data_IF_979860580265
#
_entry.id   IF_979860580265
#
_cell.length_a   1.000
_cell.length_b   1.000
_cell.length_c   1.000
_cell.angle_alpha   90.00
_cell.angle_beta   90.00
_cell.angle_gamma   90.00
#
_symmetry.space_group_name_H-M   'P 1'
#
loop_
_entity.id
_entity.type
_entity.pdbx_description
1 polymer ?
#
# COMPACT_ATOMS: atom_id res chain seq x y z
N UNK A 1 -12.35 -2.02 17.88
CA UNK A 1 -13.42 -1.49 17.04
C UNK A 1 -12.48 -0.43 15.60
N UNK A 2 -12.31 -1.23 14.68
CA UNK A 2 -11.76 -1.12 13.59
C UNK A 2 -11.93 0.08 13.25
N UNK A 3 -11.01 1.56 13.16
CA UNK A 3 -11.68 2.87 12.05
C UNK A 3 -11.21 2.49 10.97
N UNK A 4 -12.55 2.21 10.12
CA UNK A 4 -12.73 1.98 8.75
C UNK A 4 -12.31 2.76 7.81
N UNK A 5 -11.49 4.01 8.23
CA UNK A 5 -10.97 5.01 7.46
C UNK A 5 -9.45 5.01 6.83
N UNK A 6 -8.43 4.07 7.60
CA UNK A 6 -7.42 3.61 7.54
C UNK A 6 -6.79 2.64 6.97
N UNK A 7 -7.39 1.75 6.57
CA UNK A 7 -6.91 0.78 5.57
C UNK A 7 -7.10 0.59 3.97
N UNK A 8 -8.21 1.13 3.63
CA UNK A 8 -8.70 1.79 2.10
C UNK A 8 -7.28 1.66 1.33
N UNK A 9 -6.41 1.87 1.64
CA UNK A 9 -5.15 2.03 0.60
C UNK A 9 -4.13 0.37 0.66
N UNK A 10 -4.57 -0.40 1.82
CA UNK A 10 -4.11 -1.58 1.61
C UNK A 10 -4.77 -2.37 0.75
N UNK A 11 -6.28 -2.21 1.01
CA UNK A 11 -7.67 -2.92 0.15
C UNK A 11 -7.83 -2.62 -1.16
N UNK A 12 -7.27 -1.39 -1.42
CA UNK A 12 -7.32 -1.06 -3.14
C UNK A 12 -5.76 -1.73 -3.58
N UNK A 13 -4.92 -1.59 -3.12
CA UNK A 13 -3.54 -2.67 -3.30
C UNK A 13 -3.16 -3.53 -3.80
N UNK A 14 -3.96 -4.42 -2.48
CA UNK A 14 -3.67 -6.20 -2.20
C UNK A 14 -5.25 -6.38 -2.74
N UNK A 15 -6.55 -5.93 -3.10
CA UNK A 15 -7.62 -6.54 -3.68
C UNK A 15 -8.24 -7.12 -2.26
N UNK A 16 -7.95 -6.85 -1.46
CA UNK A 16 -8.23 -7.92 0.15
C UNK A 16 -9.00 -6.99 1.04
N UNK A 17 -9.84 -7.63 1.63
CA UNK A 17 -10.93 -7.10 2.48
C UNK A 17 -10.30 -7.51 4.26
N UNK A 18 -10.30 -6.24 4.68
CA UNK A 18 -10.33 -7.16 6.21
C UNK A 18 -10.83 -7.27 6.87
N UNK A 19 -12.48 -7.75 6.47
CA UNK A 19 -13.26 -9.06 6.62
C UNK A 19 -13.45 -10.08 5.92
N UNK A 20 -12.45 -10.48 5.23
CA UNK A 20 -12.09 -11.47 3.89
C UNK A 20 -11.42 -12.42 5.47
N UNK A 21 -12.52 -13.72 4.98
CA UNK A 21 -11.95 -15.24 6.01
C UNK A 21 -11.08 -15.38 6.03
N UNK A 22 -10.19 -14.85 5.49
CA UNK A 22 -8.77 -15.01 5.68
C UNK A 22 -8.14 -14.52 7.30
N UNK A 23 -8.35 -13.55 6.94
CA UNK A 23 -8.09 -12.61 8.12
C UNK A 23 -9.28 -12.77 9.21
N UNK A 24 -8.77 -13.58 10.32
CA UNK A 24 -9.27 -13.61 12.09
C UNK A 24 -8.25 -13.67 13.13
N UNK A 25 -9.10 -12.93 13.89
CA UNK A 25 -8.47 -13.05 15.39
C UNK A 25 -7.31 -12.02 15.62
N UNK A 26 -5.79 -12.87 15.60
CA UNK A 26 -5.04 -12.07 15.94
C UNK A 26 -4.29 -11.51 13.90
N UNK A 27 -4.64 -12.35 12.96
CA UNK A 27 -3.67 -12.29 12.02
C UNK A 27 -4.73 -11.18 10.41
N UNK A 28 -4.54 -9.77 11.24
CA UNK A 28 -5.09 -8.99 10.29
C UNK A 28 -4.70 -8.30 8.78
N UNK A 29 -4.93 -8.19 8.04
CA UNK A 29 -4.64 -7.42 6.88
C UNK A 29 -3.48 -6.48 6.47
N UNK A 30 -3.64 -5.75 7.74
CA UNK A 30 -2.42 -4.92 8.28
C UNK A 30 -1.25 -6.12 8.83
N UNK A 31 -1.32 -7.06 9.43
CA UNK A 31 -0.34 -8.28 9.46
C UNK A 31 0.40 -8.77 8.41
N UNK A 32 -0.11 -9.36 7.43
CA UNK A 32 -0.21 -10.13 6.55
C UNK A 32 0.88 -9.11 5.58
N UNK A 33 0.11 -7.64 5.21
CA UNK A 33 1.14 -6.65 4.35
C UNK A 33 2.51 -6.26 5.32
N UNK A 34 2.15 -6.12 6.29
CA UNK A 34 3.09 -5.80 7.49
C UNK A 34 4.65 -7.06 7.25
N UNK A 35 4.31 -8.15 7.59
CA UNK A 35 5.01 -9.69 7.37
C UNK A 35 5.48 -9.75 5.75
N UNK A 36 4.92 -9.12 4.82
CA UNK A 36 5.87 -9.11 3.42
C UNK A 36 6.45 -7.68 3.42
N UNK A 37 6.04 -6.84 3.93
CA UNK A 37 6.91 -5.19 3.80
C UNK A 37 8.70 -5.62 4.08
N UNK A 38 9.51 -4.45 3.21
CA UNK A 38 9.31 -4.04 1.82
C UNK A 38 9.92 -5.16 0.90
N UNK A 39 10.00 -6.29 1.46
CA UNK A 39 11.10 -7.26 0.64
C UNK A 39 10.07 -7.81 -0.27
N UNK A 40 9.05 -8.20 -0.21
CA UNK A 40 8.06 -9.50 -0.65
C UNK A 40 6.86 -8.72 -0.77
N UNK A 41 6.87 -7.18 -1.29
CA UNK A 41 5.48 -6.64 -1.18
C UNK A 41 4.61 -7.00 -2.36
N UNK A 42 5.96 -6.89 -3.17
CA UNK A 42 5.04 -7.97 -4.38
C UNK A 42 3.68 -8.92 -4.42
N UNK A 43 3.98 -10.17 -3.36
CA UNK A 43 3.38 -11.09 -2.94
C UNK A 43 1.59 -10.57 -2.55
N UNK A 44 2.17 -9.81 -2.43
CA UNK A 44 0.10 -9.29 -1.27
C UNK A 44 -0.09 -8.56 -2.25
N UNK A 45 0.23 -7.90 -3.33
CA UNK A 45 -0.19 -6.82 -4.32
C UNK A 45 -1.35 -7.59 -5.38
N UNK A 46 -2.22 -7.08 -5.61
CA UNK A 46 -3.31 -7.31 -6.89
C UNK A 46 -2.63 -6.82 -7.86
N UNK A 47 -1.72 -7.95 -8.96
CA UNK A 47 -1.62 -6.97 -10.27
C UNK A 47 -2.71 -6.51 -11.04
N UNK A 48 -3.98 -6.37 -10.57
CA UNK A 48 -5.23 -5.65 -11.06
C UNK A 48 -5.39 -3.92 -11.29
N UNK A 49 -4.96 -3.70 -10.18
CA UNK A 49 -4.25 -1.98 -10.29
C UNK A 49 -2.99 -1.36 -11.01
N UNK A 50 -2.24 -2.61 -11.29
CA UNK A 50 -0.92 -2.46 -11.93
C UNK A 50 -1.39 -2.50 -13.33
N UNK A 51 -2.52 -3.30 -13.80
CA UNK A 51 -2.28 -4.21 -15.27
C UNK A 51 -2.41 -2.89 -16.47
N UNK A 52 -2.99 -1.42 -15.84
CA UNK A 52 -3.03 -0.53 -17.15
C UNK A 52 -1.68 -0.01 -18.36
N UNK A 53 -0.64 -0.42 -17.71
CA UNK A 53 0.25 0.11 -18.75
C UNK A 53 0.98 -1.07 -19.54
N UNK A 54 0.90 -1.62 -20.56
CA UNK A 54 1.32 -2.73 -21.16
C UNK A 54 2.57 -2.02 -21.39
N UNK A 55 3.84 -1.57 -20.94
CA UNK A 55 5.00 -0.85 -22.04
C UNK A 55 6.43 -1.01 -21.31
N UNK A 56 7.28 -1.94 -21.12
CA UNK A 56 8.44 -2.00 -20.64
C UNK A 56 8.76 -2.51 -19.76
N UNK A 57 9.13 -3.82 -19.66
CA UNK A 57 9.36 -5.21 -18.34
C UNK A 57 10.33 -4.44 -16.93
N UNK A 58 11.25 -4.17 -17.28
CA UNK A 58 12.25 -4.27 -16.56
C UNK A 58 12.77 -2.76 -15.52
N UNK A 59 13.05 -2.32 -16.56
CA UNK A 59 12.88 -0.54 -15.39
C UNK A 59 11.59 -0.18 -14.52
N UNK A 60 10.64 -0.38 -15.23
CA UNK A 60 9.32 0.27 -15.12
C UNK A 60 8.79 -0.89 -13.96
N UNK A 61 9.91 -1.79 -13.56
CA UNK A 61 9.04 -2.55 -12.99
C UNK A 61 9.94 -2.61 -11.39
N UNK A 62 11.16 -2.17 -11.30
CA UNK A 62 12.33 -1.24 -10.25
C UNK A 62 11.40 -0.15 -9.86
N UNK A 63 10.71 0.74 -10.61
CA UNK A 63 10.61 2.24 -10.30
C UNK A 63 8.67 1.93 -9.81
N UNK A 64 8.13 1.11 -10.21
CA UNK A 64 6.42 0.50 -9.74
C UNK A 64 7.37 -0.09 -8.41
N UNK A 65 7.44 -1.05 -8.08
CA UNK A 65 7.79 -1.72 -6.52
C UNK A 65 8.40 -0.77 -5.58
N UNK A 66 9.10 0.59 -6.05
CA UNK A 66 9.21 1.68 -5.37
C UNK A 66 8.40 2.22 -4.65
N UNK A 67 7.18 2.67 -5.94
CA UNK A 67 6.00 3.42 -5.35
C UNK A 67 5.08 2.58 -5.06
N UNK A 68 5.33 1.03 -5.21
CA UNK A 68 4.12 -0.05 -4.16
C UNK A 68 4.79 0.07 -2.58
N UNK A 69 6.22 -0.06 -2.63
CA UNK A 69 6.72 0.20 -1.37
C UNK A 69 6.55 1.46 -0.80
N UNK A 70 6.52 2.90 -0.91
CA UNK A 70 5.83 4.29 -0.58
C UNK A 70 4.32 4.16 0.13
N UNK A 71 3.63 3.39 -0.59
CA UNK A 71 2.59 3.53 -0.65
C UNK A 71 2.12 2.48 0.14
N UNK A 72 2.60 1.97 0.43
CA UNK A 72 2.08 -0.15 1.68
C UNK A 72 2.92 0.97 3.14
N UNK A 73 3.63 1.61 2.97
CA UNK A 73 4.11 2.19 3.90
C UNK A 73 3.53 3.15 4.26
N UNK A 74 2.98 4.14 3.42
CA UNK A 74 1.59 5.42 4.13
C UNK A 74 0.39 4.27 4.64
N UNK A 75 -0.09 3.25 3.83
CA UNK A 75 -1.26 1.99 4.41
C UNK A 75 -0.70 1.93 5.65
N UNK A 76 0.26 0.92 6.02
CA UNK A 76 0.72 0.27 7.26
C UNK A 76 1.21 1.25 8.55
N UNK A 77 1.16 2.89 8.15
CA UNK A 77 1.49 4.02 9.23
C UNK A 77 0.21 4.83 9.48
N UNK A 78 -0.66 4.98 8.53
CA UNK A 78 -1.92 4.96 8.68
C UNK A 78 -2.94 4.01 9.71
N UNK A 79 -2.67 2.75 9.85
CA UNK A 79 -3.34 1.80 10.12
C UNK A 79 -2.51 1.68 11.39
N UNK A 80 -1.85 2.36 12.16
CA UNK A 80 -1.14 2.08 13.49
C UNK A 80 -2.54 1.68 14.40
N UNK A 81 -2.36 0.60 15.25
CA UNK A 81 -2.82 0.04 16.24
C UNK A 81 -3.40 1.46 17.46
N UNK A 82 -2.89 1.87 17.28
CA UNK A 82 -3.39 3.11 18.17
C UNK A 82 -3.02 4.82 17.93
N UNK A 83 -4.21 5.56 18.24
CA UNK A 83 -4.06 6.75 17.38
C UNK A 83 -2.63 7.57 17.60
N UNK A 84 -1.37 7.57 18.78
CA UNK A 84 -0.76 8.38 18.56
C UNK A 84 1.02 7.58 17.60
N UNK A 85 0.06 6.41 17.51
CA UNK A 85 1.34 5.71 15.93
C UNK A 85 0.61 5.57 15.04
N UNK A 86 -0.29 6.59 14.37
CA UNK A 86 -0.69 6.53 13.45
C UNK A 86 0.23 7.89 12.45
N UNK A 87 0.09 8.38 11.43
CA UNK A 87 0.75 9.38 10.86
C UNK A 87 -0.25 10.61 10.75
N UNK A 88 0.14 11.39 11.06
CA UNK A 88 -0.49 12.62 10.53
C UNK A 88 -0.93 12.81 9.05
N UNK A 89 -2.47 13.22 9.82
CA UNK A 89 -3.47 13.65 7.96
C UNK A 89 -2.42 14.16 6.60
N UNK A 90 -1.51 15.28 7.30
CA UNK A 90 -0.90 17.03 6.65
C UNK A 90 0.38 15.47 6.03
N UNK A 91 1.20 14.97 6.96
CA UNK A 91 2.08 13.88 6.34
C UNK A 91 2.09 13.18 5.40
N UNK A 92 0.60 12.55 5.04
CA UNK A 92 0.16 11.40 4.37
C UNK A 92 -0.06 12.32 3.21
N UNK A 93 -0.76 13.68 3.18
CA UNK A 93 -0.92 14.31 2.09
C UNK A 93 0.11 14.93 1.41
N UNK A 94 1.34 15.17 2.06
CA UNK A 94 2.25 15.54 1.62
C UNK A 94 3.61 14.38 0.74
N UNK A 95 3.27 12.78 1.52
CA UNK A 95 3.75 11.62 0.91
C UNK A 95 3.00 11.35 -0.35
N UNK A 96 1.99 11.26 -0.29
CA UNK A 96 1.21 10.84 -1.19
C UNK A 96 0.82 11.81 -2.55
N UNK A 97 1.65 13.06 -2.16
CA UNK A 97 2.00 14.29 -3.46
C UNK A 97 3.13 13.82 -3.93
N UNK A 98 4.05 13.57 -3.03
CA UNK A 98 5.32 13.13 -3.80
C UNK A 98 5.11 11.95 -4.88
N UNK A 99 4.31 10.56 -4.41
CA UNK A 99 3.98 9.35 -4.70
C UNK A 99 3.58 9.77 -6.48
N UNK A 100 2.99 10.53 -6.50
CA UNK A 100 1.85 11.16 -7.36
C UNK A 100 3.14 11.85 -8.42
N UNK A 101 3.47 13.01 -8.05
CA UNK A 101 4.84 13.57 -8.48
C UNK A 101 5.75 12.53 -9.32
N UNK A 102 6.31 11.32 -8.88
CA UNK A 102 7.19 10.11 -9.25
C UNK A 102 6.12 9.57 -10.37
N UNK A 103 5.50 9.35 -10.15
CA UNK A 103 4.27 8.68 -10.79
C UNK A 103 4.09 9.09 -12.33
N UNK A 104 3.76 10.90 -12.52
CA UNK A 104 4.44 11.71 -13.64
C UNK A 104 5.50 11.62 -14.47
N UNK A 105 6.62 11.27 -13.61
CA UNK A 105 8.03 11.18 -14.32
C UNK A 105 8.16 9.58 -15.03
N UNK A 106 7.53 8.63 -14.75
CA UNK A 106 7.45 6.87 -15.08
C UNK A 106 6.63 7.04 -16.40
N UNK A 107 5.40 8.03 -16.76
CA UNK A 107 3.86 8.18 -17.88
C UNK A 107 5.05 9.35 -19.21
N UNK A 108 5.94 9.82 -18.44
CA UNK A 108 6.63 11.03 -19.56
C UNK A 108 7.81 10.44 -20.21
#
# INVERSE_FOLDING_TARGET
MSTATEILLLEVFTGSKPTDEQFDGDFSLRQWVAEAFPVAISDVIDSHPLNKSNNTATKRSAAINDLLVMIMEIGLSCSGVSPNKRMDMKEVVVKLSRIRQKTRMIEG
#
